data_IF_342453786683
#
_entry.id   IF_342453786683
#
_cell.length_a   1.000
_cell.length_b   1.000
_cell.length_c   1.000
_cell.angle_alpha   90.00
_cell.angle_beta   90.00
_cell.angle_gamma   90.00
#
_symmetry.space_group_name_H-M   'P 1'
#
loop_
_entity.id
_entity.type
_entity.pdbx_description
1 polymer ?
#
# COMPACT_ATOMS: atom_id res chain seq x y z
N UNK A 1 5.14 -3.43 16.15
CA UNK A 1 3.52 -2.77 15.19
C UNK A 1 2.42 -2.76 16.76
N UNK A 2 2.12 -1.33 16.20
CA UNK A 2 0.56 -1.42 16.81
C UNK A 2 -0.51 -1.89 16.30
N UNK A 3 -0.44 -2.47 15.13
CA UNK A 3 -0.89 -3.26 14.02
C UNK A 3 -0.70 -4.50 14.04
N UNK A 4 -2.38 -5.57 14.79
CA UNK A 4 -1.93 -6.91 14.96
C UNK A 4 -2.43 -7.47 13.95
N UNK A 5 -2.46 -7.18 12.93
CA UNK A 5 -2.36 -7.81 11.28
C UNK A 5 -1.08 -7.89 11.02
N UNK A 6 -1.05 -9.08 10.61
CA UNK A 6 0.26 -9.97 9.80
C UNK A 6 0.00 -8.67 8.17
N UNK A 7 1.18 -8.27 7.41
CA UNK A 7 1.42 -7.72 6.83
C UNK A 7 0.53 -8.20 5.40
N UNK A 8 0.81 -9.32 4.88
CA UNK A 8 0.10 -9.84 4.09
C UNK A 8 -1.45 -10.02 4.03
N UNK A 9 -2.38 -9.41 5.23
CA UNK A 9 -3.46 -9.00 5.32
C UNK A 9 -4.01 -7.55 5.54
N UNK A 10 -2.88 -6.63 5.16
CA UNK A 10 -3.00 -5.59 4.73
C UNK A 10 -3.48 -4.93 2.94
N UNK A 11 -4.43 -4.56 2.64
CA UNK A 11 -4.66 -4.00 1.26
C UNK A 11 -3.78 -2.81 0.96
N UNK A 12 -2.86 -2.59 -0.10
CA UNK A 12 -2.46 -1.95 -1.01
C UNK A 12 -3.08 -1.79 -1.91
N UNK A 13 -3.09 -0.23 -2.90
CA UNK A 13 -3.41 -0.13 -3.87
C UNK A 13 -5.01 -0.97 -4.07
N UNK A 14 -5.62 -1.37 -3.21
CA UNK A 14 -6.74 -2.19 -3.68
C UNK A 14 -6.56 -3.57 -3.04
N UNK A 15 -4.93 -4.41 -3.21
CA UNK A 15 -4.95 -5.75 -2.95
C UNK A 15 -4.56 -6.13 -1.83
N UNK A 16 -4.76 -7.29 -1.29
CA UNK A 16 -4.05 -7.51 -0.04
C UNK A 16 -2.75 -7.70 -0.11
N UNK A 17 -1.49 -7.23 0.33
CA UNK A 17 -0.07 -7.58 0.26
C UNK A 17 0.69 -9.35 -0.32
N UNK A 18 -0.26 -10.07 0.31
CA UNK A 18 -0.23 -11.72 -0.20
C UNK A 18 -0.44 -11.59 -1.44
N UNK A 19 -1.30 -11.35 -2.15
CA UNK A 19 -1.72 -11.36 -3.21
C UNK A 19 -0.86 -10.70 -4.39
N UNK A 20 -0.71 -9.64 -4.14
CA UNK A 20 0.82 -8.85 -4.79
C UNK A 20 1.41 -9.81 -4.98
N UNK A 21 2.09 -10.36 -3.75
CA UNK A 21 3.25 -11.39 -3.74
C UNK A 21 3.31 -12.82 -5.11
N UNK A 22 1.65 -13.18 -4.74
CA UNK A 22 1.23 -14.01 -5.61
C UNK A 22 1.39 -14.01 -7.08
N UNK A 23 0.56 -12.68 -7.27
CA UNK A 23 0.86 -12.53 -8.63
C UNK A 23 2.32 -12.50 -9.22
N UNK A 24 3.57 -11.84 -8.30
CA UNK A 24 4.81 -12.02 -8.92
C UNK A 24 5.44 -13.53 -9.47
N UNK A 25 4.42 -14.81 -9.02
CA UNK A 25 5.07 -16.15 -9.38
C UNK A 25 3.91 -16.56 -10.14
N UNK A 26 3.18 -16.30 -11.63
CA UNK A 26 2.22 -16.77 -12.17
C UNK A 26 2.37 -17.83 -12.80
N UNK A 27 3.92 -18.29 -12.84
CA UNK A 27 4.26 -19.67 -13.72
C UNK A 27 4.86 -20.34 -12.50
N UNK A 28 4.70 -20.22 -11.36
CA UNK A 28 5.68 -21.41 -10.72
C UNK A 28 5.58 -22.87 -10.77
N UNK A 29 6.55 -23.74 -11.74
CA UNK A 29 6.03 -24.75 -11.92
C UNK A 29 5.97 -25.72 -10.59
N UNK A 30 4.79 -26.77 -11.07
CA UNK A 30 3.93 -27.50 -10.00
C UNK A 30 4.92 -28.48 -9.07
N UNK A 31 5.97 -28.88 -9.43
CA UNK A 31 6.94 -29.54 -8.63
C UNK A 31 7.62 -28.73 -7.86
N UNK A 32 7.97 -27.38 -7.59
CA UNK A 32 8.27 -26.38 -6.98
C UNK A 32 7.65 -25.76 -5.56
N UNK A 33 8.19 -26.10 -4.26
CA UNK A 33 7.59 -25.22 -3.70
C UNK A 33 8.37 -24.06 -3.11
N UNK A 34 7.39 -22.98 -3.10
CA UNK A 34 7.84 -21.28 -2.74
C UNK A 34 7.60 -21.25 -1.57
N UNK A 35 8.12 -20.88 -0.48
CA UNK A 35 7.89 -19.70 0.60
C UNK A 35 8.51 -18.53 0.72
N UNK A 36 7.38 -17.92 1.16
CA UNK A 36 7.40 -16.67 0.95
C UNK A 36 7.00 -15.53 1.81
N UNK A 37 7.72 -14.90 3.04
CA UNK A 37 6.83 -13.78 4.02
C UNK A 37 6.17 -13.40 3.53
N UNK A 38 5.04 -12.84 4.04
CA UNK A 38 4.17 -11.69 3.92
C UNK A 38 4.26 -10.44 4.32
N UNK A 39 6.09 -9.71 4.57
CA UNK A 39 6.11 -8.55 4.98
C UNK A 39 7.29 -8.25 3.64
N UNK A 40 7.88 -8.78 2.12
CA UNK A 40 8.11 -8.97 1.75
C UNK A 40 7.37 -9.35 0.02
N UNK A 41 7.96 -8.12 -0.42
CA UNK A 41 7.56 -8.17 -2.17
C UNK A 41 8.78 -8.27 -3.14
N UNK A 42 8.73 -9.28 -3.69
CA UNK A 42 9.57 -9.36 -4.92
C UNK A 42 9.67 -8.68 -5.84
N UNK A 43 10.86 -8.03 -6.60
CA UNK A 43 10.57 -6.97 -8.14
C UNK A 43 10.09 -8.81 -8.92
N UNK A 44 9.38 -7.79 -10.03
CA UNK A 44 9.11 -8.95 -11.38
C UNK A 44 10.19 -9.67 -11.78
N UNK A 45 11.38 -9.10 -12.01
CA UNK A 45 12.47 -9.24 -12.55
C UNK A 45 13.14 -10.67 -11.30
N UNK A 46 13.35 -10.20 -10.29
CA UNK A 46 13.70 -10.91 -9.51
C UNK A 46 12.86 -12.22 -8.70
N UNK A 47 11.49 -12.16 -8.96
CA UNK A 47 11.03 -13.41 -8.85
C UNK A 47 10.91 -14.20 -9.94
N UNK A 48 11.40 -13.97 -11.31
CA UNK A 48 11.37 -14.51 -12.44
C UNK A 48 12.58 -15.60 -12.32
N UNK A 49 13.15 -14.92 -11.85
CA UNK A 49 14.92 -15.49 -11.33
C UNK A 49 14.93 -16.20 -10.42
N UNK A 50 14.14 -16.18 -9.37
CA UNK A 50 14.01 -17.10 -8.33
C UNK A 50 13.21 -18.67 -8.73
N UNK A 51 12.21 -18.34 -9.48
CA UNK A 51 11.24 -18.84 -9.98
C UNK A 51 12.03 -20.03 -11.64
N UNK A 52 13.21 -19.58 -12.21
CA UNK A 52 13.47 -20.28 -13.03
C UNK A 52 14.89 -21.15 -12.24
N UNK A 53 15.31 -20.61 -11.47
CA UNK A 53 16.57 -21.23 -10.49
C UNK A 53 16.45 -23.15 -10.75
N UNK A 54 17.70 -23.18 -11.27
CA UNK A 54 18.02 -25.07 -11.34
C UNK A 54 18.16 -25.48 -9.35
N UNK A 55 18.10 -25.24 -8.63
CA UNK A 55 18.80 -25.65 -7.18
C UNK A 55 17.79 -24.80 -6.20
N UNK A 56 17.57 -25.35 -5.09
CA UNK A 56 17.18 -24.64 -4.10
C UNK A 56 17.65 -23.37 -3.40
N UNK A 57 17.07 -22.30 -2.98
CA UNK A 57 17.64 -20.97 -2.41
C UNK A 57 16.94 -20.55 -1.21
N UNK A 58 17.79 -19.79 -1.01
CA UNK A 58 17.44 -18.86 -0.06
C UNK A 58 17.58 -17.54 -0.13
N UNK A 59 16.55 -16.26 -0.13
CA UNK A 59 16.44 -15.04 -0.52
C UNK A 59 16.93 -14.43 0.60
N UNK A 60 17.87 -13.61 1.19
CA UNK A 60 18.26 -13.06 2.05
C UNK A 60 18.20 -11.56 2.23
N UNK A 61 17.67 -11.22 3.13
CA UNK A 61 18.15 -9.53 3.20
C UNK A 61 19.43 -8.66 4.04
N UNK A 62 19.91 -8.87 3.20
CA UNK A 62 21.43 -8.45 3.68
C UNK A 62 21.81 -7.42 5.24
N UNK A 63 20.31 -6.65 5.36
CA UNK A 63 20.54 -5.81 6.29
C UNK A 63 19.88 -6.20 8.09
N UNK A 64 19.68 -7.15 8.15
CA UNK A 64 19.30 -8.17 9.13
C UNK A 64 19.79 -9.59 9.18
N UNK A 65 19.80 -10.13 7.97
CA UNK A 65 20.30 -11.54 7.83
C UNK A 65 19.11 -12.73 7.86
N UNK A 66 18.09 -11.52 7.49
CA UNK A 66 16.24 -12.35 7.35
C UNK A 66 16.38 -13.48 6.37
N UNK A 67 15.89 -14.62 6.67
CA UNK A 67 15.23 -15.31 5.31
C UNK A 67 14.08 -14.77 5.35
N UNK A 68 13.62 -13.91 3.97
CA UNK A 68 12.23 -13.51 3.31
C UNK A 68 11.42 -14.58 2.38
N UNK A 69 12.35 -15.31 2.00
CA UNK A 69 11.56 -16.47 0.71
C UNK A 69 12.92 -17.22 0.55
N UNK A 70 11.75 -18.93 0.12
CA UNK A 70 13.22 -19.80 0.04
C UNK A 70 12.39 -20.79 -1.21
N UNK A 71 12.98 -20.90 -2.06
CA UNK A 71 12.49 -21.82 -3.15
C UNK A 71 13.31 -23.37 -3.03
N UNK A 72 11.99 -25.00 -3.05
CA UNK A 72 12.15 -26.18 -2.80
C UNK A 72 12.47 -26.40 -3.86
N UNK A 73 13.37 -27.22 -4.53
CA UNK A 73 12.75 -28.02 -5.66
C UNK A 73 13.35 -29.38 -5.12
N UNK A 74 11.99 -30.45 -5.13
CA UNK A 74 11.92 -31.91 -4.55
C UNK A 74 13.27 -32.63 -5.70
N UNK A 75 13.91 -33.39 -4.85
CA UNK A 75 14.71 -34.20 -5.28
C UNK A 75 16.18 -33.78 -5.42
N UNK A 76 16.41 -32.21 -5.48
CA UNK A 76 17.46 -31.73 -4.80
C UNK A 76 17.90 -31.66 -3.73
N UNK A 77 18.87 -32.17 -3.78
CA UNK A 77 19.95 -32.43 -2.10
C UNK A 77 20.94 -31.28 -1.78
N UNK A 78 21.49 -31.06 -0.99
CA UNK A 78 22.33 -29.79 -0.37
C UNK A 78 21.53 -28.13 -0.05
N UNK A 79 22.09 -27.78 1.13
CA UNK A 79 21.64 -26.59 1.43
C UNK A 79 21.41 -25.42 0.33
N UNK A 80 20.83 -24.43 0.76
CA UNK A 80 19.93 -24.06 -0.27
C UNK A 80 21.27 -22.58 -0.98
N UNK A 81 21.56 -22.50 -1.39
CA UNK A 81 22.54 -21.03 -2.05
C UNK A 81 21.41 -19.96 -1.73
N UNK A 82 22.53 -19.15 -0.86
CA UNK A 82 21.85 -17.78 -0.36
C UNK A 82 22.10 -16.64 -1.87
N UNK A 83 20.75 -15.69 -1.89
CA UNK A 83 21.00 -14.80 -2.97
C UNK A 83 20.02 -13.85 -1.71
N UNK A 84 20.74 -12.84 -2.17
CA UNK A 84 20.35 -11.52 -1.68
C UNK A 84 19.34 -10.76 -2.52
N UNK A 85 18.30 -9.73 -1.44
CA UNK A 85 17.20 -9.26 -2.20
C UNK A 85 17.85 -8.08 -3.17
N UNK A 86 17.18 -7.85 -4.54
CA UNK A 86 17.60 -6.72 -5.46
C UNK A 86 16.98 -5.14 -4.80
N UNK A 87 17.42 -4.55 -4.93
CA UNK A 87 17.62 -2.90 -5.11
C UNK A 87 16.00 -2.60 -5.28
N UNK A 88 15.29 -3.36 -6.05
CA UNK A 88 13.87 -3.35 -6.46
C UNK A 88 12.69 -4.23 -5.64
N UNK A 89 13.22 -4.95 -4.77
CA UNK A 89 12.30 -6.20 -4.02
C UNK A 89 11.91 -5.04 -3.04
N UNK A 90 10.76 -4.86 -2.47
CA UNK A 90 9.99 -4.49 -1.29
C UNK A 90 10.05 -5.31 -0.01
N UNK A 91 10.83 -4.50 1.16
CA UNK A 91 10.20 -5.12 2.20
C UNK A 91 9.72 -4.10 3.31
N UNK A 92 8.28 -5.22 4.07
CA UNK A 92 7.74 -3.88 4.74
C UNK A 92 8.26 -4.05 6.03
N UNK A 93 8.80 -3.40 6.69
CA UNK A 93 9.49 -3.81 8.27
C UNK A 93 8.84 -2.55 9.07
N UNK A 94 8.08 -1.44 8.48
CA UNK A 94 7.38 -0.55 9.28
C UNK A 94 6.04 0.02 9.06
N UNK A 95 5.26 1.04 9.57
CA UNK A 95 3.63 1.38 8.92
C UNK A 95 4.16 2.24 7.38
N UNK A 96 5.41 2.98 7.25
CA UNK A 96 5.56 4.24 6.52
C UNK A 96 5.89 3.15 5.18
N UNK A 97 6.25 2.04 5.76
CA UNK A 97 6.75 1.20 4.17
C UNK A 97 5.48 0.92 2.88
N UNK A 98 4.38 1.04 4.17
CA UNK A 98 3.34 0.42 3.21
C UNK A 98 2.51 1.96 2.37
N UNK A 99 2.81 3.14 2.94
CA UNK A 99 2.99 4.33 2.36
C UNK A 99 3.66 5.09 0.76
N UNK A 100 4.89 4.12 1.09
CA UNK A 100 5.42 4.02 -0.18
C UNK A 100 5.56 2.84 -1.45
N UNK A 101 5.22 1.53 -0.34
CA UNK A 101 5.10 0.25 -1.94
C UNK A 101 3.47 1.20 -2.16
N UNK A 102 2.16 1.37 -1.76
CA UNK A 102 1.28 2.26 -2.01
C UNK A 102 1.76 3.53 -3.30
N UNK A 103 2.21 4.12 -2.80
CA UNK A 103 2.57 5.62 -3.73
C UNK A 103 3.51 5.21 -5.24
N UNK A 104 4.16 3.70 -4.88
CA UNK A 104 5.17 3.35 -5.92
C UNK A 104 3.56 2.44 -7.08
N UNK A 105 2.67 2.06 -6.37
CA UNK A 105 1.64 0.67 -7.06
C UNK A 105 0.17 1.48 -7.48
N UNK A 106 0.14 2.66 -6.70
CA UNK A 106 -0.88 3.60 -7.26
C UNK A 106 -0.34 4.72 -8.32
N UNK A 107 1.14 5.36 -8.02
CA UNK A 107 1.62 5.68 -9.18
C UNK A 107 1.62 5.21 -10.41
N UNK A 108 2.21 3.95 -10.06
CA UNK A 108 2.09 3.26 -11.64
C UNK A 108 0.99 3.41 -12.61
N UNK A 109 -0.23 3.17 -12.20
CA UNK A 109 -1.43 3.12 -13.20
C UNK A 109 -1.72 3.58 -13.96
N UNK A 110 -1.61 3.36 -15.01
CA UNK A 110 -2.66 3.79 -16.31
C UNK A 110 -3.82 3.34 -16.75
N UNK A 111 -4.72 4.37 -17.31
CA UNK A 111 -6.13 4.18 -17.97
C UNK A 111 -6.85 4.04 -16.27
N UNK A 112 -7.93 4.51 -16.65
CA UNK A 112 -8.89 4.46 -15.64
C UNK A 112 -9.66 3.50 -15.86
N UNK A 113 -10.13 2.73 -14.83
CA UNK A 113 -11.02 1.43 -14.17
C UNK A 113 -12.16 2.06 -13.67
N UNK A 114 -13.41 2.48 -14.25
CA UNK A 114 -14.66 2.71 -13.46
C UNK A 114 -15.52 1.53 -13.96
N UNK A 115 -15.74 0.63 -12.54
CA UNK A 115 -16.87 -0.05 -12.15
C UNK A 115 -18.01 0.36 -11.09
N UNK A 116 -17.91 1.53 -10.83
CA UNK A 116 -18.86 2.49 -9.98
C UNK A 116 -19.47 3.48 -10.70
N UNK A 117 -19.92 4.48 -9.87
CA UNK A 117 -20.70 5.27 -11.10
C UNK A 117 -19.66 6.78 -10.26
N UNK A 118 -19.51 7.54 -11.52
CA UNK A 118 -19.65 9.00 -11.70
C UNK A 118 -20.31 9.95 -11.62
N UNK A 119 -20.58 10.60 -10.60
CA UNK A 119 -21.69 11.98 -11.47
C UNK A 119 -21.29 13.23 -11.87
N UNK A 120 -21.88 13.80 -13.01
CA UNK A 120 -21.62 15.12 -13.35
C UNK A 120 -21.23 15.91 -12.52
N UNK A 121 -19.61 16.93 -12.79
CA UNK A 121 -19.47 17.51 -12.14
C UNK A 121 -17.78 17.14 -10.94
N UNK A 122 -17.74 16.06 -10.95
CA UNK A 122 -16.23 15.19 -11.26
C UNK A 122 -15.45 15.95 -11.90
N UNK A 123 -13.99 15.98 -11.62
CA UNK A 123 -12.99 16.47 -12.19
C UNK A 123 -11.53 15.32 -11.61
N UNK A 124 -11.08 14.76 -12.98
CA UNK A 124 -9.68 13.84 -12.78
C UNK A 124 -8.79 14.42 -13.31
N UNK A 125 -7.26 14.51 -12.72
CA UNK A 125 -6.03 14.98 -13.65
C UNK A 125 -4.96 14.00 -13.39
N UNK A 126 -5.48 12.82 -13.34
CA UNK A 126 -4.98 11.64 -13.25
C UNK A 126 -6.00 10.23 -13.17
N UNK A 127 -5.45 8.89 -13.15
CA UNK A 127 -5.96 7.95 -13.51
C UNK A 127 -6.88 7.58 -11.66
N UNK A 128 -8.09 7.10 -12.25
CA UNK A 128 -9.00 6.86 -11.10
C UNK A 128 -9.87 5.08 -11.57
N UNK A 129 -9.04 4.20 -10.50
CA UNK A 129 -9.65 3.37 -10.54
C UNK A 129 -11.30 3.35 -9.60
N UNK A 130 -12.39 2.77 -9.53
CA UNK A 130 -13.23 2.92 -9.43
C UNK A 130 -14.13 2.06 -8.91
N UNK A 131 -13.90 0.81 -7.92
CA UNK A 131 -14.83 -0.67 -7.49
C UNK A 131 -16.00 -0.43 -7.60
N UNK A 132 -16.67 -1.42 -7.76
CA UNK A 132 -18.47 -1.81 -7.70
C UNK A 132 -19.11 -1.07 -6.54
N UNK A 133 -20.43 -0.71 -6.59
CA UNK A 133 -21.26 -0.51 -5.86
C UNK A 133 -20.73 1.77 -5.40
N UNK A 134 -19.45 1.61 -5.63
CA UNK A 134 -18.55 3.12 -5.11
C UNK A 134 -19.46 4.25 -5.96
N UNK A 135 -19.74 5.55 -5.35
CA UNK A 135 -20.36 6.36 -6.02
C UNK A 135 -19.15 8.02 -5.96
N UNK A 136 -18.73 8.60 -6.93
CA UNK A 136 -18.38 9.59 -7.31
C UNK A 136 -19.65 10.86 -7.44
N UNK A 137 -19.03 11.81 -6.03
CA UNK A 137 -20.36 12.70 -6.14
C UNK A 137 -19.74 14.23 -6.75
N UNK A 138 -20.62 14.90 -7.43
CA UNK A 138 -20.41 16.45 -7.85
C UNK A 138 -18.93 17.02 -7.15
N UNK A 139 -18.45 17.99 -7.48
CA UNK A 139 -17.54 19.21 -6.91
C UNK A 139 -16.19 18.28 -6.23
N UNK A 140 -15.96 16.86 -6.50
CA UNK A 140 -14.35 15.99 -6.49
C UNK A 140 -13.85 16.52 -7.22
N UNK A 141 -12.49 16.47 -6.73
CA UNK A 141 -11.46 16.97 -7.41
C UNK A 141 -10.39 15.91 -7.06
N UNK A 142 -9.83 14.95 -8.14
CA UNK A 142 -9.10 14.27 -8.28
C UNK A 142 -7.77 14.70 -8.93
N UNK A 143 -6.54 14.81 -8.00
CA UNK A 143 -4.97 15.43 -8.54
C UNK A 143 -4.09 14.24 -8.67
N UNK A 144 -3.54 13.37 -9.14
CA UNK A 144 -2.58 11.93 -9.66
C UNK A 144 -3.73 10.94 -9.49
N UNK A 145 -3.61 10.19 -9.35
CA UNK A 145 -3.74 8.81 -9.50
C UNK A 145 -4.63 8.09 -8.23
N UNK A 146 -5.59 7.52 -8.46
CA UNK A 146 -6.46 6.84 -7.00
C UNK A 146 -6.90 5.95 -7.54
N UNK A 147 -6.66 4.56 -6.34
CA UNK A 147 -7.88 3.47 -5.97
C UNK A 147 -8.67 3.90 -5.16
N UNK A 148 -10.03 3.36 -5.66
CA UNK A 148 -11.17 3.32 -4.55
C UNK A 148 -12.05 2.06 -4.62
N UNK A 149 -11.68 1.03 -3.20
CA UNK A 149 -12.60 -0.04 -3.42
C UNK A 149 -14.14 0.23 -3.67
N UNK A 150 -14.46 -0.97 -3.04
CA UNK A 150 -15.78 -1.31 -3.56
C UNK A 150 -17.02 -0.17 -2.24
N UNK A 151 -18.21 -0.30 -2.64
CA UNK A 151 -19.45 0.34 -1.87
C UNK A 151 -18.87 1.85 -1.29
N UNK A 152 -18.34 2.78 -1.82
CA UNK A 152 -17.31 4.07 -1.22
C UNK A 152 -18.66 4.52 -1.92
N UNK A 153 -18.32 5.65 -0.61
CA UNK A 153 -19.26 7.53 -1.00
C UNK A 153 -18.26 8.31 -0.74
N UNK A 154 -17.66 9.00 -2.01
CA UNK A 154 -16.92 9.87 -2.25
C UNK A 154 -17.42 11.68 -2.49
N UNK A 155 -17.35 12.23 -1.76
CA UNK A 155 -17.61 13.91 -2.55
C UNK A 155 -18.38 13.73 -1.19
N UNK A 156 -19.80 15.05 -1.93
CA UNK A 156 -19.38 15.94 -2.30
C UNK A 156 -18.42 17.03 -2.18
N UNK A 157 -17.70 17.89 -3.09
CA UNK A 157 -17.04 18.85 -2.95
C UNK A 157 -15.43 18.30 -1.75
N UNK A 158 -15.12 17.06 -2.23
CA UNK A 158 -13.52 16.70 -1.74
C UNK A 158 -12.15 16.70 -2.34
N UNK A 159 -11.23 17.28 -1.91
CA UNK A 159 -10.11 16.96 -2.62
C UNK A 159 -9.39 15.88 -2.58
N UNK A 160 -8.81 14.82 -2.97
CA UNK A 160 -8.27 13.79 -3.49
C UNK A 160 -6.61 13.60 -4.23
N UNK A 161 -6.14 13.53 -3.87
CA UNK A 161 -4.27 14.08 -4.41
C UNK A 161 -3.35 13.49 -3.92
N UNK A 162 -2.19 13.37 -4.43
CA UNK A 162 -1.49 12.17 -4.60
C UNK A 162 -1.32 10.73 -5.18
N UNK A 163 -1.11 10.01 -4.31
CA UNK A 163 -1.26 8.59 -5.06
C UNK A 163 -2.14 7.55 -3.57
N UNK A 164 -3.10 8.18 -3.31
CA UNK A 164 -3.70 7.53 -2.12
C UNK A 164 -4.36 6.02 -2.52
N UNK A 165 -5.10 5.49 -1.46
CA UNK A 165 -5.91 4.10 -1.64
C UNK A 165 -6.77 4.16 -0.96
N UNK A 166 -8.05 3.84 -1.31
CA UNK A 166 -9.16 3.99 -0.41
C UNK A 166 -9.99 2.46 -0.74
N UNK A 167 -9.83 1.77 0.82
CA UNK A 167 -10.51 0.50 1.38
C UNK A 167 -12.09 0.63 0.66
N UNK A 168 -12.72 -0.62 0.77
CA UNK A 168 -13.75 -1.19 0.86
C UNK A 168 -14.85 -0.27 1.38
N UNK A 169 -16.32 0.17 1.63
CA UNK A 169 -17.25 0.88 2.45
C UNK A 169 -16.76 1.71 2.98
N UNK A 170 -15.77 2.61 2.39
CA UNK A 170 -15.34 4.06 2.96
C UNK A 170 -16.56 5.28 2.41
N UNK A 171 -16.76 6.20 3.81
CA UNK A 171 -17.05 7.70 2.96
C UNK A 171 -16.25 8.74 3.20
N UNK A 172 -15.82 9.76 2.23
CA UNK A 172 -14.84 10.38 2.08
C UNK A 172 -16.13 11.84 1.97
N UNK A 173 -16.31 12.65 3.36
CA UNK A 173 -17.24 13.48 2.50
C UNK A 173 -16.90 14.77 2.21
N UNK A 174 -17.63 15.64 2.33
CA UNK A 174 -17.77 17.30 2.38
C UNK A 174 -16.56 17.87 2.92
N UNK A 175 -16.01 18.76 2.04
CA UNK A 175 -14.68 19.53 2.53
C UNK A 175 -13.28 18.85 3.28
N UNK A 176 -13.55 17.94 3.03
CA UNK A 176 -12.24 16.67 2.94
C UNK A 176 -10.87 16.61 2.04
N UNK A 177 -9.98 16.80 2.79
CA UNK A 177 -8.66 16.86 1.74
C UNK A 177 -8.38 15.40 1.91
N UNK A 178 -7.79 14.19 1.09
CA UNK A 178 -7.09 13.18 1.19
C UNK A 178 -5.71 13.33 0.73
N UNK A 179 -4.91 13.33 1.27
CA UNK A 179 -3.19 13.42 0.03
C UNK A 179 -2.46 12.21 0.58
N UNK A 180 -1.96 11.27 -0.80
CA UNK A 180 -1.30 10.66 -0.83
C UNK A 180 -1.14 9.51 0.97
N UNK A 181 -2.19 9.04 1.34
CA UNK A 181 -2.57 8.52 2.45
C UNK A 181 -3.32 6.57 1.85
N UNK A 182 -3.13 5.72 2.58
CA UNK A 182 -3.67 4.73 2.46
C UNK A 182 -4.85 4.42 3.44
N UNK A 183 -5.84 4.44 3.37
CA UNK A 183 -7.17 4.20 3.72
C UNK A 183 -7.79 2.81 3.97
N UNK A 184 -7.56 2.31 4.95
CA UNK A 184 -8.48 0.55 5.28
C UNK A 184 -9.65 0.62 5.03
N UNK A 185 -10.78 -0.62 4.97
CA UNK A 185 -12.09 -0.66 4.55
C UNK A 185 -12.93 -0.15 5.92
N UNK A 186 -14.20 0.28 5.47
CA UNK A 186 -15.24 1.20 6.55
C UNK A 186 -14.84 2.09 7.11
N UNK A 187 -13.61 3.30 6.48
CA UNK A 187 -13.23 4.35 6.90
C UNK A 187 -14.02 5.90 6.92
N UNK A 188 -14.18 6.43 7.74
CA UNK A 188 -15.10 7.71 7.55
C UNK A 188 -14.44 8.85 7.68
N UNK A 189 -14.32 9.42 7.03
CA UNK A 189 -14.27 10.67 7.01
C UNK A 189 -14.89 12.34 6.45
N UNK A 190 -15.74 12.08 7.28
CA UNK A 190 -17.16 12.73 6.83
C UNK A 190 -17.12 14.29 6.24
N UNK A 191 -16.67 15.00 7.10
CA UNK A 191 -16.49 16.72 7.30
C UNK A 191 -15.20 17.13 7.25
N UNK A 192 -14.91 18.17 6.85
CA UNK A 192 -14.04 19.53 6.72
C UNK A 192 -13.12 18.71 7.96
N UNK A 193 -12.16 18.28 6.88
CA UNK A 193 -10.79 17.04 7.88
C UNK A 193 -9.94 17.10 6.85
N UNK A 194 -8.80 17.29 7.27
CA UNK A 194 -7.94 16.94 6.06
C UNK A 194 -6.67 15.42 6.71
N UNK A 195 -6.31 14.49 6.09
CA UNK A 195 -5.74 13.46 6.21
C UNK A 195 -4.51 13.36 5.15
N UNK A 196 -3.42 13.54 5.54
CA UNK A 196 -2.32 13.56 4.42
C UNK A 196 -1.11 12.28 4.95
N UNK A 197 -0.36 11.70 3.91
CA UNK A 197 0.46 10.81 4.37
C UNK A 197 0.73 10.32 5.39
N UNK A 198 -0.66 9.65 5.37
CA UNK A 198 -0.63 8.66 6.54
C UNK A 198 -1.46 7.36 6.06
N UNK A 199 -0.93 6.50 7.05
CA UNK A 199 -1.93 5.19 6.65
C UNK A 199 -3.25 5.03 8.26
N UNK A 200 -3.96 5.04 7.08
CA UNK A 200 -5.24 4.99 8.84
C UNK A 200 -5.86 3.21 8.48
N UNK A 201 -5.86 2.92 9.23
CA UNK A 201 -6.86 2.08 9.86
C UNK A 201 -7.97 1.40 9.34
N UNK A 202 -8.49 0.31 9.33
CA UNK A 202 -9.92 -0.32 9.35
C UNK A 202 -10.95 0.33 10.01
N UNK A 203 -12.09 0.83 9.71
CA UNK A 203 -13.06 1.02 10.79
C UNK A 203 -12.97 2.50 11.88
N UNK A 204 -11.38 3.34 11.19
CA UNK A 204 -11.64 4.48 11.75
C UNK A 204 -12.60 5.82 10.87
N UNK A 205 -13.12 6.16 12.49
CA UNK A 205 -13.71 7.41 12.06
C UNK A 205 -13.04 9.00 12.49
N UNK A 206 -13.21 9.76 11.76
CA UNK A 206 -13.05 11.32 12.22
C UNK A 206 -14.18 12.12 12.42
N UNK A 207 -14.05 12.50 14.04
CA UNK A 207 -15.11 14.09 14.08
C UNK A 207 -14.14 14.93 12.86
N UNK A 208 -15.54 15.59 12.59
CA UNK A 208 -15.43 17.37 12.19
C UNK A 208 -14.42 17.95 12.32
N UNK A 209 -13.77 18.24 11.40
CA UNK A 209 -12.48 19.50 11.38
C UNK A 209 -10.95 18.63 12.34
N UNK A 210 -11.26 17.19 11.89
CA UNK A 210 -9.50 16.42 12.17
C UNK A 210 -9.10 16.74 11.22
N UNK A 211 -7.52 17.24 11.42
CA UNK A 211 -6.59 17.70 10.76
C UNK A 211 -4.97 16.64 11.53
N UNK A 212 -5.06 16.00 10.20
CA UNK A 212 -4.20 15.67 10.75
C UNK A 212 -2.32 16.71 9.96
N UNK A 213 -1.61 16.61 11.20
CA UNK A 213 0.08 17.58 10.46
C UNK A 213 0.93 16.10 9.98
N UNK A 214 1.39 16.55 8.84
CA UNK A 214 2.11 15.69 8.58
C UNK A 214 3.32 16.57 7.89
N UNK A 215 3.87 17.64 8.29
CA UNK A 215 5.33 18.51 8.11
C UNK A 215 5.71 18.84 9.76
N UNK A 216 6.72 18.51 10.14
CA UNK A 216 7.74 19.05 11.11
C UNK A 216 8.00 20.40 10.88
N UNK A 217 8.04 21.74 12.05
CA UNK A 217 8.55 22.65 11.51
C UNK A 217 9.64 22.75 10.78
N UNK A 218 10.34 21.92 11.79
CA UNK A 218 12.15 22.20 11.60
C UNK A 218 12.27 21.19 10.05
N UNK A 219 11.40 21.11 9.22
CA UNK A 219 11.44 20.21 8.05
C UNK A 219 12.87 19.10 7.85
N UNK A 220 12.40 18.68 8.87
CA UNK A 220 13.24 17.28 8.98
C UNK A 220 12.55 15.93 8.78
N UNK A 221 13.31 15.05 8.80
CA UNK A 221 12.14 13.70 9.18
C UNK A 221 11.62 13.89 9.98
N UNK A 222 10.51 12.78 9.68
CA UNK A 222 9.83 12.06 11.10
C UNK A 222 10.04 10.82 11.50
N UNK A 223 10.49 11.02 13.08
CA UNK A 223 11.31 10.23 13.91
C UNK A 223 10.22 9.05 14.92
N UNK A 224 9.94 7.95 14.96
CA UNK A 224 9.10 6.65 15.04
C UNK A 224 9.98 6.57 16.58
N UNK A 225 9.36 6.48 17.76
CA UNK A 225 9.63 5.79 18.92
C UNK A 225 9.23 4.30 18.67
N UNK A 226 10.53 3.28 18.58
CA UNK A 226 10.02 1.89 18.96
C UNK A 226 11.13 1.35 19.72
N UNK A 227 10.76 0.39 20.59
CA UNK A 227 11.69 -0.37 21.68
C UNK A 227 12.75 1.05 22.53
N UNK A 228 12.35 2.21 22.83
CA UNK A 228 13.00 3.15 23.41
C UNK A 228 14.06 3.45 22.77
N UNK A 229 14.21 3.71 21.39
CA UNK A 229 15.00 4.21 20.37
C UNK A 229 14.44 4.84 19.58
N UNK A 230 14.55 6.07 18.94
CA UNK A 230 13.87 6.67 17.50
C UNK A 230 14.64 6.41 16.41
N UNK A 231 13.44 5.88 15.43
CA UNK A 231 13.78 5.53 13.99
C UNK A 231 13.81 6.55 13.10
N UNK A 232 14.45 7.19 12.69
CA UNK A 232 14.32 7.86 11.12
C UNK A 232 13.14 7.03 10.62
N UNK A 233 12.47 7.79 9.83
CA UNK A 233 11.28 7.47 8.98
C UNK A 233 11.77 7.32 7.69
N UNK A 234 12.92 8.19 7.33
CA UNK A 234 12.95 8.87 5.77
C UNK A 234 12.35 9.24 5.52
N UNK A 235 10.74 10.03 5.36
CA UNK A 235 10.45 10.70 5.16
C UNK A 235 9.80 12.26 6.10
N UNK A 236 9.81 13.28 4.98
CA UNK A 236 9.42 14.76 5.84
C UNK A 236 8.42 14.69 5.46
N UNK A 237 7.48 13.89 4.74
CA UNK A 237 5.95 14.41 5.32
C UNK A 237 5.67 12.63 5.73
N UNK A 238 5.07 12.45 6.97
CA UNK A 238 4.74 11.71 7.34
C UNK A 238 3.38 12.47 8.72
N UNK A 239 2.21 11.63 8.20
CA UNK A 239 1.46 11.97 9.11
C UNK A 239 0.43 11.23 10.40
N UNK A 240 -0.23 9.95 10.36
CA UNK A 240 -0.64 9.23 11.30
C UNK A 240 -0.45 7.79 10.97
N UNK A 241 -0.49 6.93 12.10
CA UNK A 241 -0.76 5.79 11.83
C UNK A 241 -2.34 4.88 12.56
#
# INVERSE_FOLDING_TARGET
WPITREAGSIKVAGKLVRDLILERFPELPADRKLTCRADFLPSPAFAALVALGSGNCAVVDPSDGATVMELCIPGVSGAPGQIPIDADSFRIRHPWDLLALNEQLVGALIGNRIEGTVRAGATFDGFVHLGRGSVILPGVYIEGNVVIGEDCKIGPNCYIRGNPSVGDRCHIGQAVEIKNSLLGDKVSVGHLSYAGDSVICDRVNFGAGTIISNLRHDGRNHRWLENQAFVDTGRRKFGAI
#
